data_IF_051393445709
#
_entry.id   IF_051393445709
#
_cell.length_a   1.000
_cell.length_b   1.000
_cell.length_c   1.000
_cell.angle_alpha   90.00
_cell.angle_beta   90.00
_cell.angle_gamma   90.00
#
_symmetry.space_group_name_H-M   'P 1'
#
loop_
_entity.id
_entity.type
_entity.pdbx_description
1 polymer ?
2 branched ?
3 non-polymer ?
4 non-polymer ?
5 water ?
#
# COMPACT_ATOMS: atom_id res chain seq x y z
N UNK A 8 14.41 -0.90 -28.54
CA UNK A 8 13.75 -0.46 -27.26
C UNK A 8 13.39 1.03 -27.28
N UNK A 9 12.22 1.40 -26.70
CA UNK A 9 11.84 2.81 -26.57
C UNK A 9 12.81 3.60 -25.71
N UNK A 10 12.73 4.93 -25.78
CA UNK A 10 13.60 5.79 -25.00
C UNK A 10 13.35 5.59 -23.50
N UNK A 11 14.44 5.57 -22.75
CA UNK A 11 14.46 5.32 -21.30
C UNK A 11 14.23 3.88 -20.85
N UNK A 12 14.11 2.98 -21.82
CA UNK A 12 14.11 1.53 -21.55
C UNK A 12 15.52 0.99 -21.75
N UNK A 13 15.85 -0.09 -21.03
CA UNK A 13 17.18 -0.71 -21.07
C UNK A 13 17.10 -2.03 -21.85
N UNK A 14 17.96 -2.18 -22.85
CA UNK A 14 18.03 -3.44 -23.60
C UNK A 14 18.90 -4.46 -22.89
N UNK A 15 18.39 -5.69 -22.79
CA UNK A 15 19.16 -6.77 -22.24
C UNK A 15 18.68 -8.11 -22.80
N UNK A 16 19.59 -8.81 -23.48
CA UNK A 16 19.34 -10.16 -23.99
C UNK A 16 17.98 -10.30 -24.66
N UNK A 17 17.77 -9.49 -25.71
CA UNK A 17 16.57 -9.55 -26.56
C UNK A 17 15.28 -9.02 -25.93
N UNK A 18 15.39 -8.45 -24.73
CA UNK A 18 14.26 -7.81 -24.04
C UNK A 18 14.53 -6.34 -23.74
N UNK A 19 13.46 -5.56 -23.61
CA UNK A 19 13.52 -4.17 -23.16
C UNK A 19 12.90 -4.05 -21.78
N UNK A 20 13.56 -3.32 -20.88
CA UNK A 20 13.05 -3.15 -19.51
C UNK A 20 12.88 -1.69 -19.14
N UNK A 21 11.79 -1.41 -18.42
CA UNK A 21 11.59 -0.09 -17.84
C UNK A 21 11.48 -0.20 -16.31
N UNK A 22 12.30 0.59 -15.61
CA UNK A 22 12.39 0.53 -14.16
C UNK A 22 11.75 1.76 -13.54
N UNK A 23 10.61 1.57 -12.89
CA UNK A 23 9.90 2.70 -12.26
C UNK A 23 10.71 3.32 -11.15
N UNK A 24 10.43 4.59 -10.86
CA UNK A 24 11.06 5.28 -9.75
C UNK A 24 9.98 5.79 -8.78
N UNK A 25 8.81 5.14 -8.84
CA UNK A 25 7.67 5.45 -7.97
C UNK A 25 6.90 4.17 -7.73
N UNK A 26 5.98 4.17 -6.77
CA UNK A 26 5.24 2.95 -6.43
C UNK A 26 3.79 2.90 -6.89
N UNK A 27 3.31 1.67 -7.11
CA UNK A 27 1.91 1.39 -7.43
C UNK A 27 1.52 0.06 -6.77
N UNK A 28 0.22 -0.10 -6.46
CA UNK A 28 -0.34 -1.43 -6.16
C UNK A 28 -0.16 -2.37 -7.36
N UNK A 29 -0.08 -3.68 -7.11
CA UNK A 29 0.26 -4.61 -8.18
C UNK A 29 -0.65 -4.49 -9.40
N UNK A 30 -1.96 -4.43 -9.17
CA UNK A 30 -2.92 -4.31 -10.28
C UNK A 30 -2.72 -3.06 -11.15
N UNK A 31 -2.34 -1.97 -10.52
CA UNK A 31 -2.13 -0.71 -11.22
C UNK A 31 -0.80 -0.73 -11.98
N UNK A 32 0.21 -1.37 -11.39
CA UNK A 32 1.49 -1.59 -12.06
C UNK A 32 1.31 -2.47 -13.28
N UNK A 33 0.49 -3.52 -13.11
CA UNK A 33 0.17 -4.45 -14.20
C UNK A 33 -0.53 -3.71 -15.34
N UNK A 34 -1.50 -2.86 -15.01
CA UNK A 34 -2.17 -2.03 -16.00
C UNK A 34 -1.20 -1.06 -16.69
N UNK A 35 -0.34 -0.42 -15.91
CA UNK A 35 0.66 0.50 -16.46
C UNK A 35 1.49 -0.15 -17.55
N UNK A 36 1.99 -1.37 -17.28
CA UNK A 36 2.81 -2.06 -18.26
C UNK A 36 2.02 -2.36 -19.54
N UNK A 37 0.75 -2.75 -19.38
CA UNK A 37 -0.10 -3.03 -20.54
C UNK A 37 -0.31 -1.83 -21.45
N UNK A 38 -0.36 -0.63 -20.86
CA UNK A 38 -0.50 0.63 -21.62
C UNK A 38 0.67 0.82 -22.57
N UNK A 39 1.84 0.30 -22.17
CA UNK A 39 3.06 0.38 -22.97
C UNK A 39 3.22 -0.83 -23.88
N UNK A 40 2.14 -1.61 -24.04
CA UNK A 40 2.19 -2.92 -24.73
C UNK A 40 3.29 -3.81 -24.16
N UNK A 41 3.49 -3.68 -22.85
CA UNK A 41 4.50 -4.46 -22.14
C UNK A 41 3.81 -5.32 -21.07
N UNK A 42 4.60 -5.97 -20.23
CA UNK A 42 4.04 -6.74 -19.11
C UNK A 42 4.99 -6.61 -17.93
N UNK A 43 4.48 -6.78 -16.71
CA UNK A 43 5.37 -6.83 -15.54
C UNK A 43 6.45 -7.89 -15.78
N UNK A 44 7.67 -7.59 -15.35
CA UNK A 44 8.83 -8.44 -15.66
C UNK A 44 8.58 -9.93 -15.35
N UNK A 45 8.96 -10.78 -16.29
CA UNK A 45 8.88 -12.24 -16.14
C UNK A 45 10.32 -12.73 -16.13
N UNK A 46 10.74 -13.32 -15.01
CA UNK A 46 12.16 -13.69 -14.83
C UNK A 46 12.33 -15.19 -15.08
N UNK A 47 13.18 -15.55 -16.05
CA UNK A 47 13.30 -16.97 -16.41
C UNK A 47 14.72 -17.56 -16.31
N UNK A 48 15.67 -16.80 -15.78
CA UNK A 48 17.05 -17.30 -15.65
C UNK A 48 17.80 -16.58 -14.54
N UNK A 49 18.89 -17.17 -14.08
CA UNK A 49 19.78 -16.49 -13.15
C UNK A 49 20.34 -15.21 -13.77
N UNK A 50 20.73 -15.26 -15.03
CA UNK A 50 21.31 -14.11 -15.72
C UNK A 50 20.37 -12.90 -15.70
N UNK A 51 19.10 -13.16 -15.98
CA UNK A 51 18.07 -12.11 -16.00
C UNK A 51 17.79 -11.59 -14.59
N UNK A 52 17.74 -12.50 -13.62
CA UNK A 52 17.52 -12.10 -12.24
C UNK A 52 18.61 -11.11 -11.77
N UNK A 53 19.86 -11.41 -12.11
CA UNK A 53 20.98 -10.53 -11.74
C UNK A 53 20.91 -9.19 -12.39
N UNK A 54 20.55 -9.18 -13.67
CA UNK A 54 20.39 -7.95 -14.41
C UNK A 54 19.34 -7.05 -13.74
N UNK A 55 18.20 -7.65 -13.43
CA UNK A 55 17.12 -6.92 -12.79
C UNK A 55 17.58 -6.42 -11.42
N UNK A 56 18.15 -7.31 -10.60
CA UNK A 56 18.70 -6.92 -9.30
C UNK A 56 19.65 -5.73 -9.38
N UNK A 57 20.51 -5.76 -10.40
CA UNK A 57 21.52 -4.72 -10.60
C UNK A 57 20.88 -3.34 -10.83
N UNK A 58 19.71 -3.32 -11.47
CA UNK A 58 19.05 -2.08 -11.84
C UNK A 58 18.03 -1.56 -10.82
N UNK A 59 17.49 -2.45 -9.99
CA UNK A 59 16.53 -2.01 -8.96
C UNK A 59 17.18 -1.66 -7.63
N UNK A 60 18.33 -2.24 -7.34
CA UNK A 60 18.97 -2.12 -6.03
C UNK A 60 18.16 -2.85 -4.96
N UNK A 61 18.51 -2.61 -3.67
CA UNK A 61 17.86 -3.32 -2.56
C UNK A 61 16.48 -2.75 -2.19
N UNK A 62 15.53 -2.88 -3.12
CA UNK A 62 14.21 -2.23 -3.01
C UNK A 62 13.10 -3.21 -3.40
N UNK A 63 12.06 -3.31 -2.56
CA UNK A 63 10.90 -4.15 -2.86
C UNK A 63 10.29 -3.67 -4.16
N UNK A 64 10.10 -4.58 -5.12
CA UNK A 64 9.76 -4.23 -6.49
C UNK A 64 8.87 -5.32 -7.10
N UNK A 65 7.68 -4.94 -7.57
CA UNK A 65 6.71 -5.90 -8.11
C UNK A 65 7.23 -6.59 -9.38
N UNK A 66 6.87 -7.86 -9.55
CA UNK A 66 7.18 -8.61 -10.77
C UNK A 66 5.89 -9.23 -11.30
N UNK A 67 5.95 -9.84 -12.48
CA UNK A 67 4.74 -10.35 -13.14
C UNK A 67 4.35 -11.76 -12.73
N UNK A 68 4.36 -12.04 -11.42
CA UNK A 68 4.05 -13.36 -10.90
C UNK A 68 3.01 -13.23 -9.78
N UNK A 69 1.96 -14.05 -9.84
CA UNK A 69 0.86 -13.96 -8.89
C UNK A 69 0.06 -15.27 -8.77
N UNK A 70 -0.72 -15.40 -7.68
CA UNK A 70 -1.64 -16.54 -7.50
C UNK A 70 -3.03 -16.08 -7.06
N UNK A 71 -3.45 -14.93 -7.58
CA UNK A 71 -4.75 -14.35 -7.24
C UNK A 71 -5.91 -15.25 -7.67
N UNK A 72 -5.69 -16.05 -8.71
CA UNK A 72 -6.73 -16.90 -9.31
C UNK A 72 -6.61 -18.37 -8.96
N UNK A 73 -5.65 -18.69 -8.11
CA UNK A 73 -5.43 -20.07 -7.70
C UNK A 73 -3.95 -20.42 -7.69
N UNK A 74 -3.47 -21.04 -8.76
CA UNK A 74 -2.06 -21.41 -8.80
C UNK A 74 -1.17 -20.21 -9.19
N UNK A 75 0.12 -20.30 -8.88
CA UNK A 75 1.10 -19.32 -9.34
C UNK A 75 1.11 -19.24 -10.87
N UNK A 76 1.03 -18.02 -11.39
CA UNK A 76 1.07 -17.76 -12.84
C UNK A 76 1.95 -16.56 -13.15
N UNK A 77 2.70 -16.64 -14.26
CA UNK A 77 3.43 -15.50 -14.81
C UNK A 77 2.45 -14.77 -15.74
N UNK A 78 2.48 -13.44 -15.74
CA UNK A 78 1.48 -12.65 -16.50
C UNK A 78 1.42 -12.89 -18.02
N UNK A 79 2.52 -13.34 -18.62
CA UNK A 79 2.56 -13.60 -20.06
C UNK A 79 2.37 -15.06 -20.45
N UNK A 80 1.91 -15.88 -19.51
CA UNK A 80 1.64 -17.29 -19.78
C UNK A 80 2.79 -18.25 -19.57
N UNK A 81 3.99 -17.72 -19.33
CA UNK A 81 5.15 -18.58 -19.06
C UNK A 81 4.80 -19.55 -17.92
N UNK A 82 5.16 -20.82 -18.09
CA UNK A 82 4.81 -21.83 -17.09
C UNK A 82 5.60 -21.67 -15.79
N UNK A 83 4.89 -21.69 -14.67
CA UNK A 83 5.53 -21.50 -13.37
C UNK A 83 6.30 -22.73 -12.93
N UNK A 84 5.64 -23.89 -12.90
CA UNK A 84 6.27 -25.08 -12.31
C UNK A 84 7.55 -25.55 -13.00
N UNK A 85 7.61 -25.45 -14.32
CA UNK A 85 8.85 -25.78 -15.06
C UNK A 85 9.82 -24.59 -15.14
N UNK A 86 9.39 -23.43 -14.69
CA UNK A 86 10.18 -22.21 -14.81
C UNK A 86 11.13 -21.94 -13.66
N UNK A 87 11.95 -20.91 -13.84
CA UNK A 87 12.90 -20.42 -12.85
C UNK A 87 12.20 -19.93 -11.58
N UNK A 88 12.78 -20.24 -10.41
CA UNK A 88 12.26 -19.74 -9.14
C UNK A 88 13.42 -19.26 -8.27
N UNK A 89 13.19 -18.19 -7.52
CA UNK A 89 14.19 -17.57 -6.65
C UNK A 89 13.55 -17.04 -5.35
N UNK A 90 12.71 -17.86 -4.72
CA UNK A 90 12.02 -17.44 -3.50
C UNK A 90 13.00 -17.28 -2.35
N UNK A 91 12.73 -16.31 -1.49
CA UNK A 91 13.41 -16.25 -0.18
C UNK A 91 13.12 -17.54 0.57
N UNK A 92 14.08 -18.04 1.39
CA UNK A 92 13.72 -19.19 2.21
C UNK A 92 12.51 -18.83 3.07
N UNK A 93 11.62 -19.81 3.23
CA UNK A 93 10.36 -19.66 3.97
C UNK A 93 9.27 -18.89 3.21
N UNK A 94 9.53 -18.59 1.95
CA UNK A 94 8.54 -17.99 1.03
C UNK A 94 8.31 -18.93 -0.16
N UNK A 95 7.12 -18.86 -0.80
CA UNK A 95 5.93 -18.06 -0.45
C UNK A 95 5.20 -18.69 0.74
N UNK A 96 4.54 -17.88 1.54
CA UNK A 96 3.88 -18.39 2.74
C UNK A 96 2.41 -17.98 2.88
N UNK A 97 1.90 -17.22 1.91
CA UNK A 97 0.50 -16.74 1.92
C UNK A 97 0.07 -16.19 3.29
N UNK A 98 0.86 -15.27 3.84
CA UNK A 98 0.67 -14.83 5.23
C UNK A 98 -0.64 -14.02 5.38
N UNK A 99 -1.44 -14.35 6.39
CA UNK A 99 -2.65 -13.55 6.70
C UNK A 99 -2.42 -12.52 7.81
N UNK A 100 -1.32 -12.69 8.54
CA UNK A 100 -1.05 -11.92 9.78
C UNK A 100 -0.91 -10.42 9.67
N UNK A 101 -0.79 -9.90 8.44
CA UNK A 101 -0.78 -8.45 8.21
C UNK A 101 -2.10 -7.81 8.62
N UNK A 102 -3.16 -8.61 8.63
CA UNK A 102 -4.49 -8.17 9.04
C UNK A 102 -5.20 -7.24 8.06
N UNK A 103 -4.70 -7.15 6.84
CA UNK A 103 -5.27 -6.26 5.83
C UNK A 103 -6.37 -6.94 5.00
N UNK A 104 -6.55 -8.23 5.23
CA UNK A 104 -7.54 -9.03 4.50
C UNK A 104 -6.84 -9.91 3.48
N UNK A 105 -7.20 -11.18 3.49
CA UNK A 105 -6.63 -12.15 2.56
C UNK A 105 -5.24 -12.60 2.97
N UNK A 106 -4.66 -13.50 2.18
CA UNK A 106 -3.27 -13.88 2.41
C UNK A 106 -2.34 -12.94 1.63
N UNK A 107 -1.50 -13.53 0.78
CA UNK A 107 -0.54 -12.77 0.00
C UNK A 107 -0.50 -13.37 -1.39
N UNK A 108 -0.79 -12.55 -2.41
CA UNK A 108 -1.03 -13.10 -3.73
C UNK A 108 -0.10 -12.60 -4.84
N UNK A 109 0.83 -11.70 -4.52
CA UNK A 109 1.62 -11.04 -5.56
C UNK A 109 3.11 -11.09 -5.21
N UNK A 110 3.95 -11.46 -6.17
CA UNK A 110 5.38 -11.63 -5.90
C UNK A 110 6.19 -10.37 -6.17
N UNK A 111 7.16 -10.10 -5.31
CA UNK A 111 8.12 -9.02 -5.53
C UNK A 111 9.54 -9.45 -5.17
N UNK A 112 10.52 -8.84 -5.84
CA UNK A 112 11.91 -8.93 -5.40
C UNK A 112 11.96 -8.25 -4.06
N UNK A 113 12.76 -8.80 -3.15
CA UNK A 113 13.03 -8.16 -1.86
C UNK A 113 14.39 -7.45 -1.91
N UNK A 114 14.80 -6.91 -0.76
CA UNK A 114 16.06 -6.19 -0.65
C UNK A 114 17.32 -7.01 -0.97
N UNK A 115 17.22 -8.35 -0.94
CA UNK A 115 18.34 -9.21 -1.33
C UNK A 115 18.15 -9.88 -2.69
N UNK A 116 17.14 -9.44 -3.43
CA UNK A 116 16.86 -9.97 -4.74
C UNK A 116 15.88 -11.12 -4.78
N UNK A 117 15.88 -11.95 -3.74
CA UNK A 117 15.03 -13.13 -3.70
C UNK A 117 13.56 -12.75 -3.50
N UNK A 118 12.66 -13.63 -3.90
CA UNK A 118 11.24 -13.27 -3.97
C UNK A 118 10.45 -13.51 -2.70
N UNK A 119 9.45 -12.66 -2.49
CA UNK A 119 8.47 -12.82 -1.44
C UNK A 119 7.06 -12.62 -2.03
N UNK A 120 6.07 -13.35 -1.50
CA UNK A 120 4.68 -13.05 -1.81
C UNK A 120 4.15 -12.03 -0.82
N UNK A 121 3.42 -11.04 -1.31
CA UNK A 121 2.96 -9.96 -0.46
C UNK A 121 1.55 -9.54 -0.85
N UNK A 122 0.99 -8.63 -0.07
CA UNK A 122 -0.34 -8.10 -0.29
C UNK A 122 -0.35 -7.23 -1.55
N UNK A 123 -1.25 -7.57 -2.48
CA UNK A 123 -1.25 -6.95 -3.79
C UNK A 123 -1.51 -5.43 -3.73
N UNK A 124 -2.22 -4.97 -2.70
CA UNK A 124 -2.47 -3.53 -2.50
C UNK A 124 -1.25 -2.67 -2.16
N UNK A 125 -0.18 -3.28 -1.69
CA UNK A 125 1.00 -2.50 -1.29
C UNK A 125 1.60 -1.73 -2.46
N UNK A 126 1.93 -0.45 -2.24
CA UNK A 126 2.65 0.29 -3.28
C UNK A 126 4.14 -0.03 -3.29
N UNK A 127 4.60 -0.65 -4.37
CA UNK A 127 6.02 -0.91 -4.57
C UNK A 127 6.41 -0.40 -5.95
N UNK A 128 7.70 -0.16 -6.15
CA UNK A 128 8.21 0.08 -7.51
C UNK A 128 7.93 -1.19 -8.32
N UNK A 129 8.06 -1.09 -9.64
CA UNK A 129 7.81 -2.22 -10.53
C UNK A 129 8.72 -2.15 -11.75
N UNK A 130 8.69 -3.20 -12.57
CA UNK A 130 9.49 -3.27 -13.76
C UNK A 130 8.58 -3.76 -14.89
N UNK A 131 8.60 -3.04 -16.02
CA UNK A 131 7.96 -3.53 -17.24
C UNK A 131 8.99 -4.16 -18.17
N UNK A 132 8.52 -5.09 -18.98
CA UNK A 132 9.35 -5.79 -19.92
C UNK A 132 8.59 -5.96 -21.20
N UNK A 133 9.30 -5.78 -22.32
CA UNK A 133 8.78 -6.24 -23.61
C UNK A 133 9.87 -7.04 -24.33
N UNK A 134 9.47 -7.91 -25.25
CA UNK A 134 10.43 -8.73 -25.99
C UNK A 134 10.63 -8.17 -27.41
N UNK A 135 11.88 -8.20 -27.89
CA UNK A 135 12.18 -7.78 -29.26
C UNK A 135 12.04 -8.92 -30.27
N UNK B 8 -27.16 4.14 16.74
CA UNK B 8 -26.10 3.73 15.78
C UNK B 8 -26.51 2.48 15.00
N UNK B 9 -26.04 2.35 13.73
CA UNK B 9 -26.32 1.14 12.95
C UNK B 9 -25.70 -0.09 13.62
N UNK B 10 -26.17 -1.28 13.25
CA UNK B 10 -25.57 -2.51 13.79
C UNK B 10 -24.11 -2.62 13.36
N UNK B 11 -23.28 -3.10 14.28
CA UNK B 11 -21.82 -3.24 14.10
C UNK B 11 -21.03 -1.95 14.34
N UNK B 12 -21.72 -0.85 14.61
CA UNK B 12 -21.10 0.42 14.96
C UNK B 12 -21.06 0.61 16.48
N UNK B 13 -20.05 1.30 16.98
CA UNK B 13 -19.89 1.54 18.42
C UNK B 13 -20.24 2.98 18.76
N UNK B 14 -21.15 3.16 19.72
CA UNK B 14 -21.51 4.50 20.19
C UNK B 14 -20.54 5.01 21.24
N UNK B 15 -20.18 6.28 21.12
CA UNK B 15 -19.33 6.96 22.09
C UNK B 15 -19.50 8.46 21.98
N UNK B 16 -19.94 9.08 23.08
CA UNK B 16 -20.01 10.53 23.19
C UNK B 16 -20.76 11.16 22.01
N UNK B 17 -21.95 10.63 21.74
CA UNK B 17 -22.85 11.09 20.67
C UNK B 17 -22.34 10.90 19.23
N UNK B 18 -21.32 10.05 19.07
CA UNK B 18 -20.86 9.61 17.75
C UNK B 18 -20.97 8.10 17.59
N UNK B 19 -21.14 7.65 16.35
CA UNK B 19 -21.07 6.23 16.01
C UNK B 19 -19.77 5.95 15.25
N UNK B 20 -19.08 4.87 15.63
CA UNK B 20 -17.82 4.51 15.01
C UNK B 20 -17.86 3.09 14.45
N UNK B 21 -17.18 2.91 13.32
CA UNK B 21 -17.02 1.58 12.74
C UNK B 21 -15.55 1.35 12.54
N UNK B 22 -15.06 0.23 13.05
CA UNK B 22 -13.65 -0.12 12.98
C UNK B 22 -13.42 -1.24 11.99
N UNK B 23 -12.65 -0.97 10.93
CA UNK B 23 -12.39 -1.99 9.92
C UNK B 23 -11.48 -3.09 10.47
N UNK B 24 -11.52 -4.25 9.83
CA UNK B 24 -10.64 -5.37 10.15
C UNK B 24 -9.88 -5.81 8.90
N UNK B 25 -9.83 -4.89 7.94
CA UNK B 25 -9.14 -5.07 6.67
C UNK B 25 -8.54 -3.73 6.30
N UNK B 26 -7.67 -3.72 5.30
CA UNK B 26 -6.98 -2.49 4.92
C UNK B 26 -7.37 -1.92 3.57
N UNK B 27 -7.24 -0.60 3.45
CA UNK B 27 -7.51 0.10 2.20
C UNK B 27 -6.54 1.27 2.06
N UNK B 28 -6.20 1.64 0.83
CA UNK B 28 -5.56 2.94 0.58
C UNK B 28 -6.44 4.07 1.16
N UNK B 29 -5.85 5.20 1.52
CA UNK B 29 -6.62 6.27 2.16
C UNK B 29 -7.84 6.68 1.33
N UNK B 30 -7.65 6.97 0.05
CA UNK B 30 -8.77 7.41 -0.79
C UNK B 30 -9.89 6.38 -0.88
N UNK B 31 -9.52 5.10 -0.83
CA UNK B 31 -10.50 4.01 -0.88
C UNK B 31 -11.30 3.90 0.43
N UNK B 32 -10.61 4.12 1.53
CA UNK B 32 -11.23 4.14 2.86
C UNK B 32 -12.15 5.34 3.01
N UNK B 33 -11.69 6.49 2.52
CA UNK B 33 -12.50 7.70 2.49
C UNK B 33 -13.79 7.43 1.72
N UNK B 34 -13.67 6.81 0.56
CA UNK B 34 -14.83 6.48 -0.27
C UNK B 34 -15.77 5.54 0.49
N UNK B 35 -15.18 4.50 1.11
CA UNK B 35 -15.96 3.57 1.95
C UNK B 35 -16.82 4.30 3.00
N UNK B 36 -16.20 5.20 3.78
CA UNK B 36 -16.96 5.94 4.81
C UNK B 36 -18.06 6.83 4.21
N UNK B 37 -17.74 7.53 3.13
CA UNK B 37 -18.71 8.43 2.50
C UNK B 37 -19.94 7.64 2.01
N UNK B 38 -19.68 6.45 1.50
CA UNK B 38 -20.71 5.48 1.14
C UNK B 38 -21.72 5.22 2.26
N UNK B 39 -21.25 5.23 3.50
CA UNK B 39 -22.08 4.96 4.67
C UNK B 39 -22.69 6.21 5.29
N UNK B 40 -22.69 7.31 4.54
CA UNK B 40 -23.04 8.63 5.03
C UNK B 40 -22.22 9.00 6.28
N UNK B 41 -20.98 8.56 6.28
CA UNK B 41 -20.06 8.82 7.38
C UNK B 41 -18.79 9.45 6.83
N UNK B 42 -17.77 9.55 7.68
CA UNK B 42 -16.50 10.12 7.27
C UNK B 42 -15.38 9.41 8.04
N UNK B 43 -14.16 9.40 7.48
CA UNK B 43 -13.01 8.91 8.22
C UNK B 43 -12.93 9.67 9.55
N UNK B 44 -12.62 8.95 10.63
CA UNK B 44 -12.70 9.50 11.99
C UNK B 44 -11.98 10.85 12.14
N UNK B 45 -12.64 11.77 12.83
CA UNK B 45 -12.07 13.09 13.14
C UNK B 45 -11.91 13.17 14.65
N UNK B 46 -10.67 13.30 15.10
CA UNK B 46 -10.34 13.22 16.52
C UNK B 46 -10.14 14.63 17.11
N UNK B 47 -10.99 15.03 18.05
CA UNK B 47 -11.00 16.41 18.54
C UNK B 47 -10.76 16.59 20.05
N UNK B 48 -10.44 15.52 20.74
CA UNK B 48 -10.15 15.59 22.17
C UNK B 48 -9.29 14.41 22.61
N UNK B 49 -8.69 14.52 23.79
CA UNK B 49 -7.93 13.41 24.38
C UNK B 49 -8.81 12.18 24.59
N UNK B 50 -10.03 12.38 25.08
CA UNK B 50 -10.94 11.27 25.37
C UNK B 50 -11.30 10.49 24.11
N UNK B 51 -11.53 11.19 23.01
CA UNK B 51 -11.85 10.53 21.74
C UNK B 51 -10.64 9.73 21.26
N UNK B 52 -9.46 10.34 21.37
CA UNK B 52 -8.19 9.68 21.02
C UNK B 52 -8.04 8.37 21.80
N UNK B 53 -8.27 8.41 23.11
CA UNK B 53 -8.11 7.22 23.94
C UNK B 53 -9.15 6.14 23.60
N UNK B 54 -10.39 6.56 23.35
CA UNK B 54 -11.45 5.62 22.94
C UNK B 54 -11.06 4.88 21.66
N UNK B 55 -10.57 5.63 20.68
CA UNK B 55 -10.18 5.05 19.40
C UNK B 55 -9.01 4.09 19.57
N UNK B 56 -7.99 4.52 20.32
CA UNK B 56 -6.84 3.67 20.62
C UNK B 56 -7.24 2.31 21.20
N UNK B 57 -8.18 2.34 22.14
CA UNK B 57 -8.63 1.13 22.84
C UNK B 57 -9.21 0.12 21.86
N UNK B 58 -10.02 0.60 20.91
CA UNK B 58 -10.65 -0.28 19.94
C UNK B 58 -9.73 -0.75 18.82
N UNK B 59 -8.77 0.07 18.40
CA UNK B 59 -7.92 -0.34 17.28
C UNK B 59 -6.71 -1.15 17.70
N UNK B 60 -6.23 -0.95 18.93
CA UNK B 60 -5.00 -1.61 19.38
C UNK B 60 -3.76 -1.05 18.69
N UNK B 61 -2.62 -1.76 18.80
CA UNK B 61 -1.35 -1.24 18.27
C UNK B 61 -1.21 -1.47 16.76
N UNK B 62 -2.09 -0.84 15.98
CA UNK B 62 -2.22 -1.10 14.56
C UNK B 62 -2.30 0.22 13.77
N UNK B 63 -1.50 0.34 12.70
CA UNK B 63 -1.58 1.53 11.84
C UNK B 63 -2.96 1.63 11.23
N UNK B 64 -3.60 2.78 11.42
CA UNK B 64 -5.01 2.98 11.11
C UNK B 64 -5.25 4.40 10.59
N UNK B 65 -5.81 4.49 9.39
CA UNK B 65 -6.11 5.78 8.75
C UNK B 65 -7.13 6.60 9.55
N UNK B 66 -6.94 7.92 9.59
CA UNK B 66 -7.96 8.84 10.08
C UNK B 66 -8.31 9.89 9.03
N UNK B 67 -9.31 10.72 9.33
CA UNK B 67 -9.76 11.73 8.38
C UNK B 67 -8.94 13.01 8.33
N UNK B 68 -7.62 12.88 8.28
CA UNK B 68 -6.72 14.03 8.28
C UNK B 68 -5.73 13.91 7.13
N UNK B 69 -5.61 14.97 6.33
CA UNK B 69 -4.74 14.91 5.14
C UNK B 69 -4.30 16.32 4.71
N UNK B 70 -3.25 16.38 3.90
CA UNK B 70 -2.80 17.64 3.34
C UNK B 70 -2.57 17.52 1.83
N UNK B 71 -3.43 16.73 1.19
CA UNK B 71 -3.32 16.46 -0.24
C UNK B 71 -3.56 17.73 -1.05
N UNK B 72 -4.34 18.65 -0.50
CA UNK B 72 -4.74 19.88 -1.18
C UNK B 72 -3.94 21.10 -0.74
N UNK B 73 -2.93 20.87 0.10
CA UNK B 73 -2.11 21.95 0.60
C UNK B 73 -1.94 21.93 2.11
N UNK B 74 -2.78 22.70 2.82
CA UNK B 74 -2.71 22.70 4.27
C UNK B 74 -3.40 21.46 4.86
N UNK B 75 -3.00 21.09 6.08
CA UNK B 75 -3.71 20.03 6.81
C UNK B 75 -5.20 20.35 6.97
N UNK B 76 -6.05 19.38 6.63
CA UNK B 76 -7.49 19.51 6.71
C UNK B 76 -8.09 18.23 7.28
N UNK B 77 -9.08 18.38 8.18
CA UNK B 77 -9.96 17.28 8.58
C UNK B 77 -11.08 17.13 7.56
N UNK B 78 -11.45 15.89 7.26
CA UNK B 78 -12.38 15.59 6.15
C UNK B 78 -13.77 16.22 6.31
N UNK B 79 -14.16 16.57 7.53
CA UNK B 79 -15.49 17.15 7.75
C UNK B 79 -15.49 18.68 7.88
N UNK B 80 -14.33 19.30 7.73
CA UNK B 80 -14.20 20.75 7.81
C UNK B 80 -13.73 21.29 9.14
N UNK B 81 -13.60 20.39 10.13
CA UNK B 81 -13.09 20.74 11.44
C UNK B 81 -11.71 21.40 11.31
N UNK B 82 -11.54 22.53 11.98
CA UNK B 82 -10.30 23.29 11.82
C UNK B 82 -9.08 22.59 12.44
N UNK B 83 -8.03 22.43 11.65
CA UNK B 83 -6.82 21.76 12.12
C UNK B 83 -6.03 22.57 13.14
N UNK B 84 -5.70 23.82 12.82
CA UNK B 84 -4.76 24.58 13.66
C UNK B 84 -5.27 24.81 15.08
N UNK B 85 -6.56 25.10 15.21
CA UNK B 85 -7.19 25.31 16.52
C UNK B 85 -7.55 24.00 17.25
N UNK B 86 -7.47 22.87 16.55
CA UNK B 86 -7.91 21.59 17.11
C UNK B 86 -6.87 20.69 17.76
N UNK B 87 -7.35 19.62 18.39
CA UNK B 87 -6.52 18.58 18.98
C UNK B 87 -5.51 18.02 17.98
N UNK B 88 -4.29 17.78 18.46
CA UNK B 88 -3.23 17.15 17.67
C UNK B 88 -2.52 16.16 18.58
N UNK B 89 -2.00 15.08 18.01
CA UNK B 89 -1.33 14.01 18.77
C UNK B 89 -0.25 13.33 17.92
N UNK B 90 0.56 14.15 17.24
CA UNK B 90 1.62 13.66 16.36
C UNK B 90 2.71 12.95 17.15
N UNK B 91 3.28 11.90 16.57
CA UNK B 91 4.53 11.33 17.07
C UNK B 91 5.59 12.43 17.10
N UNK B 92 6.66 12.23 17.90
CA UNK B 92 7.78 13.17 17.82
C UNK B 92 8.38 13.13 16.40
N UNK B 93 8.75 14.30 15.90
CA UNK B 93 9.35 14.50 14.57
C UNK B 93 8.38 14.19 13.42
N UNK B 94 7.09 14.23 13.73
CA UNK B 94 6.01 14.14 12.72
C UNK B 94 5.09 15.35 12.84
N UNK B 95 4.45 15.75 11.73
CA UNK B 95 4.57 15.23 10.36
C UNK B 95 5.88 15.68 9.73
N UNK B 96 6.38 14.92 8.76
CA UNK B 96 7.65 15.28 8.13
C UNK B 96 7.66 15.23 6.60
N UNK B 97 6.50 14.94 5.98
CA UNK B 97 6.39 14.88 4.51
C UNK B 97 7.55 14.15 3.86
N UNK B 98 7.83 12.94 4.34
CA UNK B 98 9.01 12.20 3.91
C UNK B 98 8.91 11.78 2.43
N UNK B 99 9.97 12.04 1.68
CA UNK B 99 10.04 11.59 0.29
C UNK B 99 10.85 10.29 0.15
N UNK B 100 11.61 9.95 1.20
CA UNK B 100 12.62 8.90 1.13
C UNK B 100 12.14 7.46 0.99
N UNK B 101 10.83 7.26 1.00
CA UNK B 101 10.22 5.97 0.72
C UNK B 101 10.35 5.62 -0.76
N UNK B 102 10.57 6.64 -1.59
CA UNK B 102 10.83 6.46 -3.01
C UNK B 102 9.61 5.99 -3.81
N UNK B 103 8.41 6.18 -3.27
CA UNK B 103 7.19 5.75 -3.96
C UNK B 103 6.55 6.87 -4.80
N UNK B 104 7.13 8.06 -4.72
CA UNK B 104 6.59 9.22 -5.42
C UNK B 104 5.88 10.12 -4.43
N UNK B 105 6.28 11.39 -4.44
CA UNK B 105 5.69 12.40 -3.57
C UNK B 105 6.16 12.31 -2.13
N UNK B 106 5.58 13.17 -1.30
CA UNK B 106 5.86 13.19 0.14
C UNK B 106 4.96 12.23 0.88
N UNK B 107 4.36 12.71 1.96
CA UNK B 107 3.40 11.93 2.76
C UNK B 107 2.26 12.87 3.11
N UNK B 108 1.05 12.49 2.69
CA UNK B 108 -0.08 13.40 2.74
C UNK B 108 -1.26 12.90 3.57
N UNK B 109 -1.15 11.73 4.19
CA UNK B 109 -2.29 11.14 4.88
C UNK B 109 -1.92 10.72 6.29
N UNK B 110 -2.73 11.12 7.27
CA UNK B 110 -2.43 10.79 8.67
C UNK B 110 -3.07 9.49 9.16
N UNK B 111 -2.32 8.74 9.94
CA UNK B 111 -2.82 7.54 10.57
C UNK B 111 -2.32 7.44 12.02
N UNK B 112 -3.10 6.78 12.87
CA UNK B 112 -2.63 6.37 14.20
C UNK B 112 -1.52 5.38 14.02
N UNK B 113 -0.52 5.44 14.90
CA UNK B 113 0.54 4.43 14.90
C UNK B 113 0.29 3.43 16.02
N UNK B 114 1.28 2.56 16.27
CA UNK B 114 1.16 1.49 17.28
C UNK B 114 1.06 1.98 18.73
N UNK B 115 1.51 3.21 19.00
CA UNK B 115 1.30 3.83 20.32
C UNK B 115 0.20 4.89 20.34
N UNK B 116 -0.60 4.95 19.27
CA UNK B 116 -1.72 5.87 19.19
C UNK B 116 -1.42 7.27 18.64
N UNK B 117 -0.16 7.68 18.74
CA UNK B 117 0.26 8.99 18.23
C UNK B 117 0.30 8.97 16.70
N UNK B 118 0.22 10.13 16.08
CA UNK B 118 -0.01 10.15 14.62
C UNK B 118 1.26 10.29 13.78
N UNK B 119 1.22 9.70 12.58
CA UNK B 119 2.25 9.86 11.58
C UNK B 119 1.61 10.26 10.25
N UNK B 120 2.33 11.06 9.45
CA UNK B 120 1.93 11.26 8.06
C UNK B 120 2.59 10.20 7.18
N UNK B 121 1.81 9.61 6.29
CA UNK B 121 2.31 8.52 5.48
C UNK B 121 1.79 8.60 4.05
N UNK B 122 2.28 7.71 3.20
CA UNK B 122 1.91 7.67 1.80
C UNK B 122 0.46 7.19 1.67
N UNK B 123 -0.37 7.99 1.00
CA UNK B 123 -1.82 7.76 0.96
C UNK B 123 -2.22 6.41 0.36
N UNK B 124 -1.41 5.89 -0.57
CA UNK B 124 -1.72 4.58 -1.18
C UNK B 124 -1.45 3.33 -0.34
N UNK B 125 -0.82 3.48 0.83
CA UNK B 125 -0.58 2.34 1.72
C UNK B 125 -1.90 1.78 2.24
N UNK B 126 -2.06 0.44 2.21
CA UNK B 126 -3.25 -0.16 2.79
C UNK B 126 -3.14 -0.28 4.30
N UNK B 127 -3.98 0.48 5.00
CA UNK B 127 -4.07 0.39 6.45
C UNK B 127 -5.54 0.19 6.79
N UNK B 128 -5.79 -0.34 7.99
CA UNK B 128 -7.15 -0.34 8.52
C UNK B 128 -7.62 1.11 8.64
N UNK B 129 -8.92 1.30 8.84
CA UNK B 129 -9.46 2.65 9.00
C UNK B 129 -10.62 2.66 9.99
N UNK B 130 -11.08 3.86 10.33
CA UNK B 130 -12.25 4.04 11.17
C UNK B 130 -13.19 5.02 10.50
N UNK B 131 -14.48 4.66 10.42
CA UNK B 131 -15.51 5.59 10.00
C UNK B 131 -16.22 6.17 11.21
N UNK B 132 -16.74 7.38 11.06
CA UNK B 132 -17.45 8.08 12.11
C UNK B 132 -18.67 8.80 11.55
N UNK B 133 -19.75 8.75 12.31
CA UNK B 133 -20.93 9.56 12.04
C UNK B 133 -21.36 10.23 13.36
N UNK B 134 -22.04 11.37 13.28
CA UNK B 134 -22.50 12.04 14.49
C UNK B 134 -24.00 11.89 14.64
N UNK B 135 -24.43 11.50 15.83
CA UNK B 135 -25.85 11.26 16.11
C UNK B 135 -26.67 12.55 16.13
X LIG C 1 12.91 -10.25 7.83
X LIG C 1 12.30 -11.65 8.06
X LIG C 1 11.26 -11.99 6.98
X LIG C 1 10.18 -10.91 6.84
X LIG C 1 10.80 -9.50 6.78
X LIG C 1 9.72 -8.47 7.08
X LIG C 1 13.73 -10.26 6.64
X LIG C 1 13.32 -12.65 8.06
X LIG C 1 10.63 -13.23 7.28
X LIG C 1 9.42 -11.23 5.65
X LIG C 1 11.86 -9.25 7.75
X LIG C 1 9.84 -7.41 6.14
X LIG C 2 8.00 -11.18 5.86
X LIG C 2 7.39 -11.09 4.46
X LIG C 2 5.85 -11.25 4.51
X LIG C 2 5.47 -12.51 5.32
X LIG C 2 6.13 -12.46 6.70
X LIG C 2 5.81 -13.67 7.59
X LIG C 2 7.73 -9.81 3.91
X LIG C 2 5.36 -11.35 3.17
X LIG C 2 5.91 -13.66 4.59
X LIG C 2 7.58 -12.37 6.56
X LIG C 2 6.27 -13.35 8.90
X LIG D 1 10.57 3.34 13.73
X LIG D 1 11.47 4.48 13.23
X LIG D 1 10.62 5.63 12.63
X LIG D 1 9.63 5.14 11.56
X LIG D 1 8.81 3.98 12.14
X LIG D 1 7.81 3.39 11.11
X LIG D 1 9.83 3.76 14.89
X LIG D 1 12.24 4.98 14.33
X LIG D 1 11.49 6.61 12.07
X LIG D 1 8.77 6.22 11.17
X LIG D 1 9.68 2.92 12.66
X LIG D 1 8.32 2.15 10.60
X LIG D 2 8.90 6.56 9.79
X LIG D 2 7.49 7.02 9.37
X LIG D 2 7.53 7.69 8.00
X LIG D 2 8.64 8.74 7.91
X LIG D 2 10.01 8.14 8.31
X LIG D 2 11.13 9.20 8.25
X LIG D 2 6.61 5.90 9.32
X LIG D 2 6.24 8.30 7.75
X LIG D 2 8.31 9.85 8.74
X LIG D 2 9.92 7.60 9.65
X LIG D 2 12.38 8.58 8.52
X LIG E 1 -1.51 -16.57 -2.07
X LIG F 1 5.15 -13.73 2.20
X LIG G 1 11.96 -12.03 -19.20
X LIG H 1 2.56 -0.79 2.46
X LIG I 1 2.41 16.30 2.98
X LIG J 1 5.95 10.71 8.28
X LIG K 1 -15.09 12.98 16.21
#
# INVERSE_FOLDING_TARGET
>A
MGSERTCCPVNWVEHERSCYWFSRSGKAWADADNYCRLEDAHLVVVTSWEEQKFVQHHIGPVNTWMGLHDQNGPWKWVDGTDYETGFKNWRPEQPDDWYGHGLGGGEDCAHFTDDGRWNDDVCQRPYRWVCETELDKASQEPPLL
>B
MGSERTCCPVNWVEHERSCYWFSRSGKAWADADNYCRLEDAHLVVVTSWEEQKFVQHHIGPVNTWMGLHDQNGPWKWVDGTDYETGFKNWRPEQPDDWYGHGLGGGEDCAHFTDDGRWNDDVCQRPYRWVCETELDKASQEPPLL
>C hetero
1 GLC C1 C2 C3 C4 C5 C6 O1 O2 O3 O4 O5 O6
2 GAL C1 C2 C3 C4 C5 C6 O2 O3 O4 O5 O6
>D hetero
1 GLC C1 C2 C3 C4 C5 C6 O1 O2 O3 O4 O5 O6
2 GAL C1 C2 C3 C4 C5 C6 O2 O3 O4 O5 O6
>E hetero
1 CA CA
>F hetero
1 CA CA
>G hetero
1 CA CA
>H hetero
1 CL CL
>I hetero
1 CA CA
>J hetero
1 CA CA
>K hetero
1 CA CA
#
